data_IF_676791735750
#
_entry.id   IF_676791735750
#
_cell.length_a   1.000
_cell.length_b   1.000
_cell.length_c   1.000
_cell.angle_alpha   90.00
_cell.angle_beta   90.00
_cell.angle_gamma   90.00
#
_symmetry.space_group_name_H-M   'P 1'
#
loop_
_entity.id
_entity.type
_entity.pdbx_description
1 polymer ?
#
# COMPACT_ATOMS: atom_id res chain seq x y z
N UNK A 1 -41.77 -2.18 12.82
CA UNK A 1 -41.05 -1.27 11.46
C UNK A 1 -39.61 -0.79 11.34
N UNK A 2 -39.51 -0.02 12.14
CA UNK A 2 -38.73 1.36 11.85
C UNK A 2 -37.25 0.73 12.23
N UNK A 3 -37.32 -0.33 13.08
CA UNK A 3 -35.73 -0.38 13.37
C UNK A 3 -34.78 -1.13 11.80
N UNK A 4 -35.70 -2.03 11.00
CA UNK A 4 -35.05 -2.69 9.87
C UNK A 4 -34.92 -1.89 8.74
N UNK A 5 -35.67 -0.98 8.40
CA UNK A 5 -35.10 -0.02 7.58
C UNK A 5 -34.20 1.16 8.06
N UNK A 6 -33.68 1.38 9.66
CA UNK A 6 -32.33 2.10 9.78
C UNK A 6 -31.31 0.87 9.53
N UNK A 7 -31.51 0.05 9.73
CA UNK A 7 -30.41 -0.88 9.63
C UNK A 7 -29.51 -1.17 8.18
N UNK A 8 -31.16 -1.25 7.14
CA UNK A 8 -30.74 -1.10 5.54
C UNK A 8 -30.07 0.52 5.45
N UNK A 9 -30.78 1.75 5.51
CA UNK A 9 -30.39 2.56 5.58
C UNK A 9 -29.14 3.06 6.17
N UNK A 10 -28.30 2.34 7.25
CA UNK A 10 -26.83 2.27 7.44
C UNK A 10 -26.11 1.58 6.77
N UNK A 11 -26.69 0.45 6.10
CA UNK A 11 -26.02 -0.64 5.49
C UNK A 11 -25.06 0.11 4.18
N UNK A 12 -26.10 0.55 3.48
CA UNK A 12 -25.90 1.32 1.88
C UNK A 12 -25.06 2.06 2.39
N UNK A 13 -25.40 3.28 3.73
CA UNK A 13 -24.20 4.17 3.46
C UNK A 13 -22.92 3.87 4.22
N UNK A 14 -22.86 2.65 4.99
CA UNK A 14 -21.08 2.09 5.13
C UNK A 14 -20.64 1.63 3.84
N UNK A 15 -21.64 0.94 2.51
CA UNK A 15 -21.18 0.44 1.51
C UNK A 15 -20.51 1.50 1.04
N UNK A 16 -21.04 3.07 0.40
CA UNK A 16 -20.66 4.09 0.14
C UNK A 16 -19.44 4.49 0.62
N UNK A 17 -19.39 4.61 2.08
CA UNK A 17 -18.17 5.61 2.84
C UNK A 17 -17.50 4.07 2.36
N UNK A 18 -16.90 2.97 2.59
CA UNK A 18 -16.46 2.24 2.15
C UNK A 18 -15.80 2.27 0.64
N UNK A 19 -16.58 2.51 -0.24
CA UNK A 19 -16.13 2.60 -2.08
C UNK A 19 -15.37 4.01 -1.75
N UNK A 20 -15.51 5.13 -1.35
CA UNK A 20 -14.73 5.99 -1.11
C UNK A 20 -13.45 6.25 -0.67
N UNK A 21 -13.58 5.77 0.23
CA UNK A 21 -12.33 5.37 0.57
C UNK A 21 -10.99 3.79 -0.06
N UNK A 22 -12.00 3.48 -1.12
CA UNK A 22 -11.19 2.79 -2.01
C UNK A 22 -10.76 3.32 -2.97
N UNK A 23 -11.76 4.17 -3.46
CA UNK A 23 -11.35 5.80 -4.41
C UNK A 23 -9.99 6.21 -3.99
N UNK A 24 -10.07 6.91 -3.06
CA UNK A 24 -8.50 7.30 -2.13
C UNK A 24 -7.52 6.92 -1.60
N UNK A 25 -7.70 5.42 -1.67
CA UNK A 25 -6.63 4.48 -1.77
C UNK A 25 -6.09 4.29 -2.77
N UNK A 26 -6.81 3.62 -3.49
CA UNK A 26 -6.29 2.93 -5.04
C UNK A 26 -5.56 3.84 -5.90
N UNK A 27 -5.52 4.92 -6.09
CA UNK A 27 -4.89 5.94 -6.12
C UNK A 27 -3.13 5.99 -6.13
N UNK A 28 -2.43 4.37 -6.92
CA UNK A 28 -1.15 4.27 -6.87
C UNK A 28 -0.46 4.30 -8.24
N UNK A 29 -0.86 5.24 -8.66
CA UNK A 29 -0.12 5.95 -10.70
C UNK A 29 1.04 6.89 -10.05
N UNK A 30 1.36 7.34 -8.89
CA UNK A 30 2.69 8.34 -8.68
C UNK A 30 3.74 7.21 -8.04
N UNK A 31 3.19 6.25 -7.20
CA UNK A 31 4.15 5.18 -6.81
C UNK A 31 4.52 4.51 -7.78
N UNK A 32 3.47 3.61 -8.84
CA UNK A 32 4.01 2.89 -9.86
C UNK A 32 5.17 3.89 -10.79
N UNK A 33 4.60 4.61 -11.26
CA UNK A 33 5.54 6.00 -11.47
C UNK A 33 7.16 5.76 -11.17
N UNK A 34 7.16 6.09 -10.01
CA UNK A 34 8.28 6.01 -9.07
C UNK A 34 9.27 5.21 -9.22
N UNK A 35 8.32 3.51 -8.80
CA UNK A 35 9.09 2.50 -9.26
C UNK A 35 10.02 2.08 -10.51
N UNK A 36 9.05 2.74 -11.58
CA UNK A 36 9.61 2.70 -12.80
C UNK A 36 10.72 2.99 -13.39
N UNK A 37 11.13 4.62 -12.75
CA UNK A 37 11.85 5.98 -12.26
C UNK A 37 12.96 4.77 -11.49
N UNK A 38 13.08 4.09 -10.40
CA UNK A 38 14.00 3.75 -10.01
C UNK A 38 14.56 2.41 -10.55
N UNK A 39 13.72 1.50 -10.85
CA UNK A 39 14.17 0.60 -12.09
C UNK A 39 14.94 1.03 -13.18
N UNK A 40 14.89 1.85 -14.25
CA UNK A 40 15.27 2.57 -14.70
C UNK A 40 16.67 3.50 -14.46
N UNK A 41 16.81 3.46 -13.25
CA UNK A 41 18.18 4.04 -12.24
C UNK A 41 19.13 3.03 -12.29
N UNK A 42 18.43 2.02 -11.43
CA UNK A 42 18.77 0.57 -11.45
C UNK A 42 19.67 -0.12 -12.48
N UNK A 43 18.98 0.14 -13.51
CA UNK A 43 19.44 -0.93 -14.71
C UNK A 43 20.51 0.03 -15.27
N UNK A 44 20.74 1.60 -15.20
CA UNK A 44 21.87 2.26 -15.32
C UNK A 44 23.15 1.98 -14.68
N UNK A 45 22.75 2.01 -13.50
CA UNK A 45 24.07 2.01 -12.69
C UNK A 45 24.77 0.67 -12.42
N UNK A 46 24.00 -0.68 -13.20
CA UNK A 46 24.63 -1.98 -13.82
C UNK A 46 25.20 -2.28 -14.75
N UNK A 47 24.49 -1.09 -15.99
CA UNK A 47 25.44 -0.88 -16.86
C UNK A 47 26.52 0.04 -16.81
N UNK A 48 26.66 0.97 -15.78
CA UNK A 48 28.10 1.81 -15.51
C UNK A 48 29.03 0.75 -15.25
N UNK A 49 28.61 -0.01 -13.96
CA UNK A 49 29.25 -1.18 -13.51
C UNK A 49 29.59 -2.16 -14.27
N UNK A 50 29.37 -2.38 -15.07
CA UNK A 50 29.46 -3.28 -16.28
C UNK A 50 30.77 -2.74 -17.32
N UNK A 51 30.49 -1.72 -17.43
CA UNK A 51 31.40 -0.07 -18.13
C UNK A 51 32.59 -0.40 -17.90
N UNK A 52 32.52 0.04 -16.30
CA UNK A 52 33.30 0.58 -15.58
C UNK A 52 34.77 -1.16 -15.14
N UNK A 53 33.90 -2.43 -15.40
CA UNK A 53 35.13 -3.69 -15.63
C UNK A 53 35.18 -3.81 -16.84
N UNK A 54 34.87 -3.71 -17.92
CA UNK A 54 35.08 -3.90 -19.17
C UNK A 54 36.06 -2.98 -19.14
N UNK A 55 36.53 -1.79 -18.96
CA UNK A 55 37.36 -0.67 -18.85
C UNK A 55 38.28 -1.55 -18.29
N UNK A 56 38.30 -1.64 -17.25
CA UNK A 56 39.47 -2.07 -16.40
C UNK A 56 39.99 -2.92 -16.87
N UNK A 57 39.40 -4.03 -17.62
CA UNK A 57 39.90 -5.23 -18.10
C UNK A 57 40.22 -5.36 -19.43
N UNK A 58 40.63 -4.29 -20.26
CA UNK A 58 41.31 -3.76 -21.22
C UNK A 58 42.60 -2.46 -20.97
N UNK A 59 42.29 -1.87 -20.45
CA UNK A 59 43.09 -0.64 -19.76
C UNK A 59 43.93 -0.86 -18.45
N UNK A 60 45.13 -0.52 -18.56
CA UNK A 60 45.29 -0.56 -17.29
C UNK A 60 44.93 0.66 -16.36
N UNK A 61 43.89 0.30 -15.59
CA UNK A 61 43.90 2.03 -14.81
C UNK A 61 44.28 2.08 -13.56
N UNK A 62 44.09 3.45 -13.13
CA UNK A 62 45.00 3.63 -11.66
C UNK A 62 44.01 2.74 -10.78
N UNK A 63 44.40 2.27 -9.71
CA UNK A 63 43.42 0.67 -9.47
C UNK A 63 43.32 1.68 -8.08
N UNK A 64 43.54 3.13 -7.53
CA UNK A 64 42.50 3.31 -6.08
C UNK A 64 41.71 4.36 -6.99
N UNK A 65 41.49 4.52 -8.44
CA UNK A 65 40.46 5.64 -9.04
C UNK A 65 39.30 4.47 -8.97
N UNK A 66 39.35 3.45 -10.01
CA UNK A 66 38.82 2.83 -10.04
C UNK A 66 38.07 1.90 -8.89
N UNK A 67 38.67 1.86 -7.89
CA UNK A 67 37.80 1.63 -6.28
C UNK A 67 36.87 2.28 -5.95
N UNK A 68 37.13 3.69 -6.10
CA UNK A 68 36.79 4.44 -5.72
C UNK A 68 35.40 5.05 -6.49
N UNK A 69 35.51 4.75 -7.48
CA UNK A 69 34.19 5.00 -8.79
C UNK A 69 33.48 3.45 -8.94
N UNK A 70 34.39 1.94 -8.49
CA UNK A 70 32.96 1.21 -7.75
C UNK A 70 32.38 1.49 -6.47
N UNK A 71 32.96 1.95 -5.91
CA UNK A 71 32.18 2.06 -4.54
C UNK A 71 31.47 2.76 -4.39
N UNK A 72 31.50 4.11 -5.14
CA UNK A 72 30.31 4.87 -5.12
C UNK A 72 29.00 4.34 -6.41
N UNK A 73 29.55 3.42 -7.25
CA UNK A 73 28.27 2.94 -8.06
C UNK A 73 27.26 1.57 -7.11
N UNK A 74 27.73 0.85 -6.27
CA UNK A 74 27.96 0.38 -5.63
C UNK A 74 26.95 0.48 -4.15
N UNK A 75 27.25 1.98 -3.75
CA UNK A 75 26.67 2.74 -2.92
C UNK A 75 25.35 3.18 -3.55
N UNK A 76 25.53 3.99 -4.60
CA UNK A 76 24.45 4.28 -4.95
C UNK A 76 23.26 3.17 -5.51
N UNK A 77 23.48 2.40 -5.62
CA UNK A 77 22.49 0.92 -6.25
C UNK A 77 22.09 0.67 -5.29
N UNK A 78 22.94 0.07 -3.82
CA UNK A 78 22.10 0.20 -2.77
C UNK A 78 21.21 0.97 -2.30
N UNK A 79 21.62 2.06 -2.39
CA UNK A 79 21.07 3.56 -1.94
C UNK A 79 19.44 2.89 -2.72
N UNK A 80 19.57 3.25 -3.80
CA UNK A 80 18.13 3.34 -5.03
C UNK A 80 17.63 1.73 -5.06
N UNK A 81 18.39 0.84 -4.46
CA UNK A 81 17.29 -0.49 -4.49
C UNK A 81 16.60 -0.54 -3.16
N UNK A 82 16.74 -0.18 -2.01
CA UNK A 82 16.42 0.47 -1.02
C UNK A 82 15.09 0.86 -0.68
N UNK A 83 14.99 2.26 -1.71
CA UNK A 83 14.16 2.98 -1.84
C UNK A 83 12.70 2.50 -2.50
N UNK A 84 13.97 1.23 -3.98
CA UNK A 84 12.51 0.71 -4.98
C UNK A 84 12.05 -0.41 -4.01
N UNK A 85 12.26 -1.22 -2.74
CA UNK A 85 11.85 -2.00 -2.19
C UNK A 85 10.77 -1.32 -1.35
N UNK A 86 10.98 -0.38 -0.52
CA UNK A 86 9.91 0.70 0.36
C UNK A 86 8.91 0.46 -0.63
N UNK A 87 9.03 1.41 -1.61
CA UNK A 87 7.75 2.27 -2.04
C UNK A 87 7.60 0.95 -3.00
N UNK A 88 7.98 -0.59 -3.30
CA UNK A 88 6.79 -1.53 -3.83
C UNK A 88 6.34 -2.02 -2.31
N UNK A 89 6.76 -2.28 -1.50
CA UNK A 89 6.39 -2.76 0.08
C UNK A 89 5.03 -1.50 0.07
N UNK A 90 5.28 -0.08 -0.31
CA UNK A 90 3.90 0.50 -0.26
C UNK A 90 2.45 0.56 -0.98
N UNK A 91 3.24 -0.06 -2.12
CA UNK A 91 2.04 -0.27 -3.33
C UNK A 91 1.78 -1.49 -3.06
N UNK A 92 2.47 -2.50 -2.41
CA UNK A 92 1.74 -4.11 -1.89
C UNK A 92 0.69 -3.82 -0.91
N UNK A 93 1.17 -2.77 0.00
CA UNK A 93 0.23 -2.34 1.57
C UNK A 93 -0.92 -1.84 0.91
N UNK A 94 -1.36 -1.09 -0.22
CA UNK A 94 -2.38 -0.03 -0.36
C UNK A 94 -3.03 -1.46 -1.04
N UNK A 95 -2.30 -1.85 -2.32
CA UNK A 95 -3.12 -3.03 -2.76
C UNK A 95 -4.08 -3.98 -2.09
N UNK A 96 -3.10 -4.69 -1.10
CA UNK A 96 -3.71 -5.30 0.15
C UNK A 96 -4.89 -4.89 1.00
N UNK A 97 -4.88 -3.36 1.47
CA UNK A 97 -5.80 -2.72 1.92
C UNK A 97 -7.17 -2.79 0.82
N UNK A 98 -7.36 -2.20 -0.16
CA UNK A 98 -8.12 -1.97 -1.24
C UNK A 98 -8.64 -3.46 -1.49
N UNK A 99 -8.15 -4.85 -1.73
CA UNK A 99 -8.67 -5.84 -1.53
C UNK A 99 -9.48 -6.16 -0.72
N UNK A 100 -8.84 -5.90 0.84
CA UNK A 100 -9.75 -6.42 1.65
C UNK A 100 -10.91 -5.48 2.23
N UNK A 101 -10.64 -4.11 1.30
CA UNK A 101 -12.24 -3.38 1.30
C UNK A 101 -13.51 -3.97 0.91
N UNK A 102 -12.69 -4.18 -0.12
CA UNK A 102 -13.14 -4.71 -1.46
C UNK A 102 -14.60 -6.08 -1.17
N UNK A 103 -13.56 -7.02 -0.79
CA UNK A 103 -13.62 -8.28 0.21
C UNK A 103 -14.88 -7.73 1.31
N UNK A 104 -14.52 -7.08 1.99
CA UNK A 104 -15.95 -6.50 2.84
C UNK A 104 -16.96 -6.29 2.47
N UNK A 105 -17.02 -4.95 1.84
CA UNK A 105 -18.03 -4.60 0.78
C UNK A 105 -19.02 -5.79 -0.20
N UNK A 106 -18.12 -6.90 -0.76
CA UNK A 106 -18.85 -8.08 -0.95
C UNK A 106 -19.28 -8.90 0.12
N UNK A 107 -18.89 -9.26 0.67
CA UNK A 107 -19.62 -10.09 2.55
C UNK A 107 -20.71 -9.03 2.61
N UNK A 108 -20.37 -7.64 3.14
CA UNK A 108 -21.76 -6.86 3.48
C UNK A 108 -23.01 -6.56 2.84
N UNK A 109 -22.78 -6.92 1.38
CA UNK A 109 -23.77 -6.62 0.16
C UNK A 109 -24.68 -8.05 0.09
N UNK A 110 -24.05 -9.21 0.40
CA UNK A 110 -25.27 -10.60 0.52
C UNK A 110 -25.78 -10.40 1.85
N UNK A 111 -25.59 -9.91 2.49
CA UNK A 111 -25.96 -9.96 4.05
C UNK A 111 -27.40 -9.57 4.12
N UNK A 112 -28.66 -9.78 3.54
CA UNK A 112 -29.93 -9.85 3.62
C UNK A 112 -30.90 -9.16 5.46
N UNK A 113 -29.65 -8.70 6.19
CA UNK A 113 -29.86 -8.07 7.36
C UNK A 113 -28.21 -7.77 8.10
N UNK A 114 -28.18 -6.87 8.52
CA UNK A 114 -26.61 -6.45 9.24
C UNK A 114 -26.67 -7.62 10.29
N UNK A 115 -26.07 -8.40 10.15
CA UNK A 115 -26.14 -9.89 10.74
C UNK A 115 -25.61 -9.26 12.42
N UNK A 116 -26.68 -9.68 13.68
CA UNK A 116 -26.67 -9.45 15.17
C UNK A 116 -25.73 -10.21 15.46
N UNK A 117 -25.11 -11.31 14.54
CA UNK A 117 -23.85 -12.14 15.09
C UNK A 117 -23.44 -12.02 14.38
N UNK A 118 -22.46 -11.12 14.26
CA UNK A 118 -21.01 -10.43 13.50
C UNK A 118 -20.19 -11.70 13.86
N UNK A 119 -19.29 -12.57 12.78
CA UNK A 119 -18.16 -13.15 12.75
C UNK A 119 -16.85 -12.43 13.51
N UNK A 120 -17.05 -12.70 14.86
CA UNK A 120 -15.48 -11.90 15.29
C UNK A 120 -14.77 -12.34 14.44
N UNK A 121 -13.94 -13.63 14.02
CA UNK A 121 -12.74 -14.44 13.30
C UNK A 121 -12.23 -12.63 12.28
N UNK A 122 -12.96 -12.50 11.32
CA UNK A 122 -12.93 -11.89 10.45
C UNK A 122 -12.79 -10.15 10.67
N UNK A 123 -13.46 -10.00 11.49
CA UNK A 123 -13.52 -8.63 11.80
C UNK A 123 -12.13 -8.40 13.01
N UNK A 124 -11.98 -9.24 13.86
CA UNK A 124 -11.02 -8.96 14.75
C UNK A 124 -9.56 -8.99 14.09
N UNK A 125 -9.60 -9.32 12.79
CA UNK A 125 -7.66 -9.30 12.00
C UNK A 125 -7.47 -7.87 11.60
N UNK A 126 -8.82 -6.47 11.41
CA UNK A 126 -8.54 -5.46 10.79
C UNK A 126 -9.28 -4.39 11.29
N UNK A 127 -10.34 -4.80 12.20
CA UNK A 127 -10.71 -3.49 12.83
C UNK A 127 -10.88 -3.85 14.48
N UNK A 128 -10.41 -2.58 15.46
CA UNK A 128 -10.51 -3.02 16.72
C UNK A 128 -11.88 -2.74 17.03
N UNK A 129 -12.35 -1.76 16.56
CA UNK A 129 -13.85 -1.44 16.83
C UNK A 129 -14.38 -0.39 15.98
N UNK A 130 -15.75 -0.02 15.86
CA UNK A 130 -16.64 0.50 14.79
C UNK A 130 -17.69 1.32 15.88
N UNK A 131 -17.56 3.07 16.13
CA UNK A 131 -18.38 3.72 17.04
C UNK A 131 -19.51 4.42 16.23
N UNK A 132 -20.72 4.21 16.38
CA UNK A 132 -21.57 5.27 15.51
C UNK A 132 -21.97 5.80 16.81
N UNK A 133 -21.81 6.72 16.16
CA UNK A 133 -22.51 8.32 17.05
C UNK A 133 -24.13 8.46 16.75
N UNK A 134 -25.02 8.84 17.51
CA UNK A 134 -26.22 9.41 17.56
C UNK A 134 -26.50 10.84 16.49
N UNK A 135 -25.77 11.05 15.90
CA UNK A 135 -25.47 11.84 14.95
C UNK A 135 -24.38 11.59 13.36
N UNK A 136 -25.34 10.33 13.14
CA UNK A 136 -24.09 9.55 11.86
C UNK A 136 -22.87 9.46 12.04
N UNK A 137 -22.56 10.07 12.46
CA UNK A 137 -20.58 9.91 13.12
C UNK A 137 -20.01 8.77 12.92
N UNK A 138 -19.47 7.61 12.04
CA UNK A 138 -18.85 7.13 12.10
C UNK A 138 -17.58 6.40 12.61
N UNK A 139 -16.91 6.66 13.44
CA UNK A 139 -15.24 6.53 14.18
C UNK A 139 -15.05 4.73 13.78
N UNK A 140 -14.12 4.59 13.16
CA UNK A 140 -13.34 3.72 12.61
C UNK A 140 -11.99 3.62 13.27
N UNK A 141 -11.93 2.37 14.08
CA UNK A 141 -10.40 2.04 15.11
C UNK A 141 -10.15 0.76 14.53
N UNK A 142 -8.83 0.79 14.13
CA UNK A 142 -8.18 0.38 13.09
C UNK A 142 -7.20 -0.81 14.58
N UNK A 143 -6.73 -2.22 14.01
CA UNK A 143 -5.65 -2.82 15.22
C UNK A 143 -4.50 -2.12 15.28
N UNK A 144 -4.13 -1.41 14.40
CA UNK A 144 -2.85 -0.61 13.93
C UNK A 144 -2.58 0.44 14.65
N UNK A 145 -3.68 0.86 15.84
CA UNK A 145 -4.10 2.31 16.14
C UNK A 145 -4.26 3.63 15.53
N UNK A 146 -4.91 3.08 14.19
CA UNK A 146 -5.64 4.27 13.17
C UNK A 146 -6.64 4.26 13.51
N UNK A 147 -7.27 5.32 13.73
CA UNK A 147 -8.33 6.38 13.85
C UNK A 147 -8.75 6.84 12.63
N UNK A 148 -9.83 6.46 12.13
CA UNK A 148 -10.75 7.64 10.90
C UNK A 148 -12.22 7.73 11.15
N UNK A 149 -12.84 9.23 11.21
CA UNK A 149 -13.81 9.65 11.97
C UNK A 149 -14.72 9.95 10.83
N UNK A 150 -15.72 9.55 10.28
CA UNK A 150 -16.84 9.46 9.04
C UNK A 150 -18.01 10.62 9.46
#
# INVERSE_FOLDING_TARGET
MEAINQVIGNKDEIIENLNDLIELTECTTELKSELKTLECRLLTIQKQVEDLVSNNAKVLQDQNEYREQYDVLIAEYQQTQGRYEEKRQQVFDRMKKVRDLKNFIEILSHEEKLVTKFDKTQFNTLIEKIVISKGKTVKVTFKNDMDIDF
#
